data_IF_987425055944
#
_entry.id   IF_987425055944
#
_cell.length_a   1.000
_cell.length_b   1.000
_cell.length_c   1.000
_cell.angle_alpha   90.00
_cell.angle_beta   90.00
_cell.angle_gamma   90.00
#
_symmetry.space_group_name_H-M   'P 1'
#
loop_
_entity.id
_entity.type
_entity.pdbx_description
1 polymer ?
#
# COMPACT_ATOMS: atom_id res chain seq x y z
N UNK A 1 -29.26 -98.87 18.73
CA UNK A 1 -29.10 -97.49 18.37
C UNK A 1 -29.20 -96.87 19.55
N UNK A 2 -27.90 -96.65 20.60
CA UNK A 2 -26.61 -95.86 19.62
C UNK A 2 -26.43 -95.24 19.13
N UNK A 3 -26.36 -93.71 19.68
CA UNK A 3 -26.33 -92.23 19.66
C UNK A 3 -27.63 -91.66 20.24
N UNK A 4 -27.61 -91.81 21.75
CA UNK A 4 -27.73 -90.72 22.52
C UNK A 4 -27.16 -91.19 23.66
N UNK A 5 -25.61 -90.90 23.27
CA UNK A 5 -24.99 -89.36 23.76
C UNK A 5 -24.44 -89.29 25.00
N UNK A 6 -23.96 -89.38 25.72
CA UNK A 6 -22.56 -88.66 26.12
C UNK A 6 -22.30 -87.41 26.69
N UNK A 7 -23.80 -87.18 27.15
CA UNK A 7 -23.87 -85.68 27.79
C UNK A 7 -24.14 -85.93 29.67
N UNK A 8 -24.04 -87.02 29.86
CA UNK A 8 -24.32 -87.56 31.22
C UNK A 8 -22.99 -88.39 32.11
N UNK A 9 -22.03 -88.67 31.35
CA UNK A 9 -21.18 -89.60 31.54
C UNK A 9 -19.70 -89.10 30.96
N UNK A 10 -19.61 -87.28 31.15
CA UNK A 10 -18.15 -86.77 30.57
C UNK A 10 -18.64 -85.13 31.14
N UNK A 11 -18.94 -84.77 32.55
CA UNK A 11 -19.62 -83.99 33.27
C UNK A 11 -19.43 -84.31 35.01
N UNK A 12 -19.11 -85.64 35.31
CA UNK A 12 -18.59 -85.57 36.38
C UNK A 12 -16.70 -85.77 36.92
N UNK A 13 -16.72 -85.98 36.09
CA UNK A 13 -15.05 -85.49 35.81
C UNK A 13 -14.65 -85.00 37.01
N UNK A 14 -14.72 -85.32 38.10
CA UNK A 14 -13.17 -84.58 39.29
C UNK A 14 -13.66 -83.95 39.34
N UNK A 15 -14.90 -82.58 40.14
CA UNK A 15 -15.00 -81.45 41.04
C UNK A 15 -13.27 -82.04 41.89
N UNK A 16 -12.33 -81.38 40.78
CA UNK A 16 -10.80 -80.86 41.62
C UNK A 16 -11.47 -79.56 42.47
N UNK A 17 -12.26 -79.75 43.54
CA UNK A 17 -12.21 -78.91 44.61
C UNK A 17 -10.47 -78.43 44.60
N UNK A 18 -10.71 -77.14 43.96
CA UNK A 18 -9.09 -76.58 44.13
C UNK A 18 -8.59 -76.31 45.88
N UNK A 19 -7.58 -77.46 45.88
CA UNK A 19 -7.35 -77.71 47.06
C UNK A 19 -7.22 -76.41 47.84
N UNK A 20 -7.61 -76.17 49.22
CA UNK A 20 -7.43 -75.22 50.12
C UNK A 20 -6.30 -74.40 49.36
N UNK A 21 -4.89 -74.95 49.25
CA UNK A 21 -4.00 -74.29 49.20
C UNK A 21 -3.83 -73.42 47.41
N UNK A 22 -4.98 -73.93 46.91
CA UNK A 22 -4.84 -73.42 45.39
C UNK A 22 -5.68 -72.42 45.48
N UNK A 23 -6.93 -72.44 46.16
CA UNK A 23 -8.14 -71.40 46.47
C UNK A 23 -6.85 -70.10 46.91
N UNK A 24 -6.27 -70.42 48.18
CA UNK A 24 -5.17 -69.48 48.38
C UNK A 24 -4.29 -68.58 47.79
N UNK A 25 -3.89 -69.54 46.86
CA UNK A 25 -3.01 -69.16 45.76
C UNK A 25 -3.98 -68.32 45.03
N UNK A 26 -4.80 -68.35 44.31
CA UNK A 26 -5.81 -67.69 43.73
C UNK A 26 -6.21 -66.18 44.14
N UNK A 27 -6.07 -66.35 45.86
CA UNK A 27 -7.20 -64.89 46.57
C UNK A 27 -5.66 -64.29 46.18
N UNK A 28 -4.23 -65.04 46.89
CA UNK A 28 -2.81 -64.25 46.99
C UNK A 28 -2.87 -63.28 45.05
N UNK A 29 -2.70 -64.37 44.15
CA UNK A 29 -2.91 -63.72 42.73
C UNK A 29 -3.73 -62.89 42.76
N UNK A 30 -4.99 -62.53 43.28
CA UNK A 30 -6.17 -61.49 43.16
C UNK A 30 -5.32 -60.13 43.69
N UNK A 31 -5.10 -60.35 45.31
CA UNK A 31 -4.99 -59.57 45.85
C UNK A 31 -3.33 -58.29 45.27
N UNK A 32 -2.41 -59.33 44.95
CA UNK A 32 -1.53 -58.44 43.90
C UNK A 32 -1.59 -57.97 42.95
N UNK A 33 -2.75 -58.49 42.27
CA UNK A 33 -3.26 -58.14 40.84
C UNK A 33 -3.98 -56.93 41.45
N UNK A 34 -5.00 -56.85 42.64
CA UNK A 34 -5.64 -55.37 43.06
C UNK A 34 -4.40 -54.19 43.84
N UNK A 35 -3.18 -54.81 44.35
CA UNK A 35 -2.63 -53.91 44.24
C UNK A 35 -1.75 -53.13 43.54
N UNK A 36 -1.44 -53.92 42.04
CA UNK A 36 -1.11 -53.50 41.22
C UNK A 36 -1.72 -52.51 40.08
N UNK A 37 -3.46 -52.80 40.57
CA UNK A 37 -4.00 -51.93 39.74
C UNK A 37 -4.10 -50.70 40.91
N UNK A 38 -4.06 -50.96 41.85
CA UNK A 38 -4.07 -49.57 42.75
C UNK A 38 -3.29 -48.72 42.44
N UNK A 39 -1.95 -49.26 42.49
CA UNK A 39 -0.78 -48.79 42.24
C UNK A 39 -0.48 -47.68 40.90
N UNK A 40 -1.33 -48.19 39.86
CA UNK A 40 -1.65 -47.58 38.64
C UNK A 40 -2.63 -46.55 38.85
N UNK A 41 -3.76 -46.53 39.25
CA UNK A 41 -4.42 -45.75 39.86
C UNK A 41 -3.50 -44.36 40.34
N UNK A 42 -3.40 -44.76 41.16
CA UNK A 42 -2.38 -43.54 42.38
C UNK A 42 -1.76 -43.20 41.79
N UNK A 43 -0.72 -43.79 40.43
CA UNK A 43 0.07 -43.01 39.63
C UNK A 43 -0.81 -42.22 38.25
N UNK A 44 -1.43 -42.69 37.88
CA UNK A 44 -2.74 -41.22 37.11
C UNK A 44 -3.43 -40.50 37.61
N UNK A 45 -3.53 -40.22 38.72
CA UNK A 45 -4.03 -39.31 39.77
C UNK A 45 -3.02 -38.67 39.77
N UNK A 46 -1.87 -38.92 39.91
CA UNK A 46 -1.03 -38.03 40.54
C UNK A 46 -0.22 -37.41 39.07
N UNK A 47 -0.18 -38.15 37.68
CA UNK A 47 -0.11 -37.40 36.72
C UNK A 47 -0.85 -36.69 36.23
N UNK A 48 -2.17 -36.81 36.31
CA UNK A 48 -3.70 -35.91 36.40
C UNK A 48 -3.60 -34.47 37.04
N UNK A 49 -2.80 -34.72 38.15
CA UNK A 49 -2.51 -33.59 39.28
C UNK A 49 -1.63 -32.95 38.34
N UNK A 50 -0.29 -33.10 38.24
CA UNK A 50 1.07 -32.68 37.20
C UNK A 50 0.40 -32.29 35.84
N UNK A 51 -0.30 -32.57 35.01
CA UNK A 51 -1.08 -31.96 33.95
C UNK A 51 -2.06 -30.96 34.24
N UNK A 52 -2.95 -30.80 35.16
CA UNK A 52 -3.58 -29.58 35.51
C UNK A 52 -2.92 -28.64 36.01
N UNK A 53 -1.77 -28.85 36.90
CA UNK A 53 -0.87 -27.79 37.45
C UNK A 53 -0.03 -27.43 35.83
N UNK A 54 1.00 -28.11 35.09
CA UNK A 54 1.45 -27.85 33.80
C UNK A 54 0.49 -26.94 32.98
N UNK A 55 -1.18 -27.58 32.30
CA UNK A 55 -2.20 -26.49 31.82
C UNK A 55 -2.37 -25.08 32.58
N UNK A 56 -2.32 -25.37 33.74
CA UNK A 56 -2.11 -24.15 34.53
C UNK A 56 -1.65 -22.84 34.29
N UNK A 57 -0.17 -23.65 34.37
CA UNK A 57 0.70 -22.80 34.21
C UNK A 57 1.25 -21.91 32.25
N UNK A 58 0.27 -22.41 32.03
CA UNK A 58 0.36 -22.22 30.61
C UNK A 58 -0.44 -20.99 30.35
N UNK A 59 0.46 -19.31 30.16
CA UNK A 59 0.23 -18.34 30.15
C UNK A 59 -1.02 -18.05 29.44
N UNK A 60 -1.86 -17.14 29.71
CA UNK A 60 -2.86 -17.01 28.85
C UNK A 60 -2.82 -16.43 27.26
N UNK A 61 -3.04 -16.69 26.52
CA UNK A 61 -2.61 -16.59 24.97
C UNK A 61 -2.77 -14.71 24.73
N UNK A 62 -1.67 -14.46 24.45
CA UNK A 62 -1.95 -13.08 24.60
C UNK A 62 -2.56 -12.53 23.35
N UNK A 63 -3.51 -11.38 23.19
CA UNK A 63 -4.27 -11.34 22.49
C UNK A 63 -4.08 -10.30 21.37
N UNK A 64 -3.02 -10.15 20.34
CA UNK A 64 -2.89 -8.40 19.54
C UNK A 64 -4.11 -8.02 19.32
N UNK A 65 -4.54 -6.79 19.86
CA UNK A 65 -5.36 -5.83 19.18
C UNK A 65 -4.89 -5.59 17.63
N UNK A 66 -5.59 -5.45 16.26
CA UNK A 66 -4.94 -4.80 15.53
C UNK A 66 -5.20 -3.66 15.07
N UNK A 67 -4.21 -2.58 15.28
CA UNK A 67 -4.20 -1.26 14.92
C UNK A 67 -5.32 -0.47 13.77
N UNK A 68 -5.73 0.58 13.72
CA UNK A 68 -5.88 1.24 12.04
C UNK A 68 -5.35 0.85 10.87
N UNK A 69 -5.66 0.45 9.58
CA UNK A 69 -5.39 -0.64 8.81
C UNK A 69 -4.26 -2.15 8.52
N UNK A 70 -4.73 -2.49 9.58
CA UNK A 70 -4.54 -3.74 9.94
C UNK A 70 -5.62 -4.61 10.44
N UNK A 71 -5.33 -5.88 9.46
CA UNK A 71 -6.45 -7.15 10.19
C UNK A 71 -5.65 -8.33 10.55
N UNK A 72 -6.24 -9.08 11.47
CA UNK A 72 -5.65 -10.14 11.77
C UNK A 72 -7.11 -11.48 11.45
N UNK A 73 -6.39 -12.02 10.41
CA UNK A 73 -7.19 -13.52 9.62
C UNK A 73 -6.12 -15.01 10.19
N UNK A 74 -7.07 -15.55 11.20
CA UNK A 74 -6.05 -16.64 11.69
C UNK A 74 -4.52 -16.18 12.22
N UNK A 75 -4.00 -17.02 11.72
CA UNK A 75 -2.56 -16.57 11.82
C UNK A 75 -1.72 -15.80 10.96
N UNK A 76 -2.38 -15.02 10.38
CA UNK A 76 -2.04 -14.24 8.93
C UNK A 76 -2.00 -12.74 9.09
N UNK A 77 -1.51 -11.44 9.58
CA UNK A 77 -1.23 -10.39 9.70
C UNK A 77 -1.14 -9.65 8.49
N UNK A 78 -2.57 -9.17 7.83
CA UNK A 78 -2.88 -8.45 6.87
C UNK A 78 -2.32 -6.47 6.92
N UNK A 79 -1.98 -6.08 6.06
CA UNK A 79 -1.97 -4.37 6.13
C UNK A 79 -3.09 -4.18 5.01
N UNK A 80 -3.80 -3.15 5.33
CA UNK A 80 -4.84 -2.89 4.49
C UNK A 80 -4.52 -1.49 3.96
N UNK A 81 -3.92 -1.20 3.04
CA UNK A 81 -3.40 0.20 3.12
C UNK A 81 -4.85 0.96 1.88
N UNK A 82 -4.93 2.09 1.74
CA UNK A 82 -5.77 2.46 0.90
C UNK A 82 -5.48 2.09 -0.72
N UNK A 83 -6.30 1.91 -1.56
CA UNK A 83 -5.43 2.15 -2.86
C UNK A 83 -6.09 2.68 -3.98
N UNK A 84 -5.73 3.97 -4.78
CA UNK A 84 -5.57 4.54 -5.94
C UNK A 84 -5.69 4.01 -7.11
N UNK A 85 -6.95 4.57 -7.46
CA UNK A 85 -7.19 3.91 -9.20
C UNK A 85 -7.10 5.74 -10.22
N UNK A 86 -6.78 5.35 -11.31
CA UNK A 86 -6.87 6.21 -12.68
C UNK A 86 -8.32 6.63 -12.33
N UNK A 87 -7.99 8.46 -12.39
CA UNK A 87 -9.43 9.09 -12.76
C UNK A 87 -9.96 9.85 -11.41
N UNK A 88 -9.23 9.16 -10.01
CA UNK A 88 -10.23 9.43 -8.64
C UNK A 88 -9.74 10.84 -8.38
N UNK A 89 -10.79 11.61 -7.80
CA UNK A 89 -9.98 13.06 -7.18
C UNK A 89 -9.48 12.31 -6.24
N UNK A 90 -7.86 13.35 -6.05
CA UNK A 90 -7.16 13.29 -4.49
C UNK A 90 -6.23 14.25 -4.66
N UNK A 91 -6.22 14.78 -3.45
CA UNK A 91 -4.93 15.86 -3.12
C UNK A 91 -5.38 17.07 -3.52
N UNK A 92 -6.57 16.81 -3.84
CA UNK A 92 -7.15 18.56 -4.66
C UNK A 92 -6.37 18.06 -6.38
N UNK A 93 -6.08 17.25 -6.61
CA UNK A 93 -6.16 16.91 -8.13
C UNK A 93 -6.96 15.68 -8.58
N UNK A 94 -6.63 14.97 -10.00
CA UNK A 94 -7.12 13.92 -10.77
C UNK A 94 -5.84 12.68 -10.46
N UNK A 95 -5.58 11.90 -9.84
CA UNK A 95 -5.02 10.37 -10.24
C UNK A 95 -4.78 10.31 -11.30
N UNK A 96 -3.47 10.14 -12.34
CA UNK A 96 -3.49 9.91 -13.67
C UNK A 96 -2.24 8.44 -13.85
N UNK A 97 -1.69 8.01 -12.70
CA UNK A 97 -0.99 6.96 -12.44
C UNK A 97 -0.55 6.78 -11.40
N UNK A 98 -0.87 5.28 -10.72
CA UNK A 98 -0.72 5.33 -9.91
C UNK A 98 0.35 4.11 -9.98
N UNK A 99 1.26 3.36 -9.09
CA UNK A 99 2.35 2.17 -9.31
C UNK A 99 1.67 1.08 -8.55
N UNK A 100 2.37 0.13 -9.05
CA UNK A 100 1.92 -1.24 -8.49
C UNK A 100 1.43 -1.80 -7.79
N UNK A 101 1.45 -1.04 -6.38
CA UNK A 101 1.47 -1.11 -5.15
C UNK A 101 -0.34 -0.68 -4.94
N UNK A 102 -0.45 0.12 -5.87
CA UNK A 102 -1.81 1.32 -5.40
C UNK A 102 -1.93 2.10 -4.20
N UNK A 103 -0.57 2.55 -3.58
CA UNK A 103 -0.72 3.51 -2.84
C UNK A 103 -0.29 4.81 -3.01
N UNK A 104 1.21 4.93 -4.00
CA UNK A 104 1.52 6.36 -4.41
C UNK A 104 1.46 6.49 -6.20
N UNK A 105 1.73 7.29 -6.75
CA UNK A 105 1.13 7.73 -7.66
C UNK A 105 1.16 9.26 -8.25
N UNK A 106 0.93 9.88 -9.30
CA UNK A 106 1.02 11.14 -9.72
C UNK A 106 -0.50 11.55 -10.17
N UNK A 107 -0.93 12.96 -9.31
CA UNK A 107 -1.99 13.43 -9.20
C UNK A 107 -1.79 14.90 -10.80
N UNK A 108 -2.95 14.84 -11.19
CA UNK A 108 -2.91 16.34 -12.42
C UNK A 108 -3.32 17.44 -11.59
N UNK A 109 -2.89 18.92 -11.57
CA UNK A 109 -4.37 19.89 -11.28
C UNK A 109 -5.21 19.63 -12.10
N UNK A 110 -6.85 20.07 -11.38
CA UNK A 110 -7.73 20.28 -12.22
C UNK A 110 -8.27 21.35 -12.82
N UNK A 111 -6.99 22.12 -12.51
CA UNK A 111 -7.49 23.40 -13.57
C UNK A 111 -5.97 23.89 -13.95
N UNK A 112 -5.59 24.18 -14.94
CA UNK A 112 -4.41 24.90 -15.62
C UNK A 112 -3.93 26.70 -14.14
N UNK A 113 -2.59 25.92 -13.83
CA UNK A 113 -2.21 27.22 -12.82
C UNK A 113 -1.70 28.91 -13.89
N UNK A 114 -1.73 28.47 -15.23
CA UNK A 114 -1.47 29.46 -16.41
C UNK A 114 -2.23 28.75 -17.09
N UNK A 115 -3.44 29.68 -17.76
CA UNK A 115 -4.39 29.34 -19.11
C UNK A 115 -4.06 30.34 -20.35
N UNK A 116 -3.25 31.38 -19.75
CA UNK A 116 -3.16 32.61 -21.00
C UNK A 116 -1.74 32.32 -21.54
N UNK A 117 -1.16 31.35 -20.87
CA UNK A 117 0.31 30.81 -21.55
C UNK A 117 1.56 31.92 -20.73
N UNK A 118 2.44 31.52 -20.63
CA UNK A 118 3.73 31.79 -20.19
C UNK A 118 5.23 31.67 -21.21
N UNK A 119 6.12 32.61 -20.34
CA UNK A 119 7.31 31.72 -21.08
C UNK A 119 8.20 31.05 -20.01
N UNK A 120 8.57 29.85 -20.37
CA UNK A 120 9.12 28.59 -19.90
C UNK A 120 10.74 29.39 -19.04
N UNK A 121 11.21 30.51 -19.81
CA UNK A 121 12.28 31.20 -18.71
C UNK A 121 11.80 32.56 -18.00
N UNK A 122 12.41 33.16 -17.20
CA UNK A 122 12.22 34.04 -16.43
C UNK A 122 12.86 35.51 -17.17
N UNK A 123 12.10 35.78 -18.13
CA UNK A 123 12.09 37.08 -19.12
C UNK A 123 12.78 37.43 -20.08
N UNK A 124 13.90 38.74 -19.96
CA UNK A 124 15.01 38.90 -21.39
C UNK A 124 16.66 38.60 -21.25
N UNK A 125 16.54 37.85 -19.82
CA UNK A 125 18.65 37.67 -19.43
C UNK A 125 19.12 36.89 -20.43
N UNK A 126 18.62 36.47 -21.55
CA UNK A 126 19.30 35.45 -22.51
C UNK A 126 18.69 34.07 -22.62
N UNK A 127 19.39 33.11 -22.94
CA UNK A 127 19.22 32.16 -22.53
C UNK A 127 20.25 31.33 -21.96
N UNK A 128 19.51 30.17 -20.85
CA UNK A 128 20.65 29.71 -19.98
C UNK A 128 20.41 28.43 -19.99
N UNK A 129 21.43 27.25 -20.03
CA UNK A 129 21.30 26.25 -19.41
C UNK A 129 20.85 25.56 -18.23
N UNK A 130 19.86 25.22 -17.74
CA UNK A 130 19.11 25.05 -15.92
C UNK A 130 19.41 23.48 -15.71
N UNK A 131 19.95 22.64 -17.17
CA UNK A 131 20.53 21.35 -16.84
C UNK A 131 18.95 20.25 -16.27
N UNK A 132 17.62 21.19 -16.46
CA UNK A 132 16.79 20.50 -15.83
C UNK A 132 16.25 19.42 -17.20
N UNK A 133 17.07 18.34 -17.78
CA UNK A 133 17.06 17.26 -18.66
C UNK A 133 16.27 16.32 -18.36
N UNK A 134 16.04 15.74 -17.27
CA UNK A 134 15.77 14.50 -16.86
C UNK A 134 14.41 14.36 -17.17
N UNK A 135 14.49 12.95 -17.77
CA UNK A 135 12.10 12.78 -18.32
C UNK A 135 12.49 11.16 -17.54
N UNK A 136 11.61 11.02 -17.16
CA UNK A 136 10.48 10.05 -16.56
C UNK A 136 10.06 10.38 -15.23
N UNK A 137 8.85 9.32 -15.00
CA UNK A 137 8.11 9.45 -13.15
C UNK A 137 9.19 9.89 -12.58
N UNK A 138 8.58 11.59 -11.98
CA UNK A 138 9.37 12.15 -10.78
C UNK A 138 10.32 12.79 -11.61
N UNK A 139 10.75 12.93 -12.88
CA UNK A 139 12.10 13.88 -13.01
C UNK A 139 11.35 15.25 -13.40
N UNK A 140 9.95 15.75 -13.44
CA UNK A 140 9.40 17.11 -13.63
C UNK A 140 9.91 17.59 -12.14
N UNK A 141 9.43 17.11 -11.11
CA UNK A 141 9.98 17.95 -9.91
C UNK A 141 11.04 18.58 -9.31
N UNK A 142 12.22 17.29 -10.06
CA UNK A 142 13.98 18.11 -9.67
C UNK A 142 13.92 18.75 -10.68
N UNK A 143 13.57 18.41 -12.09
CA UNK A 143 13.50 19.84 -13.04
C UNK A 143 13.35 21.14 -12.49
N UNK A 144 12.11 20.94 -12.41
CA UNK A 144 10.85 22.43 -11.58
C UNK A 144 12.09 23.24 -10.75
N UNK A 145 12.43 22.39 -9.81
CA UNK A 145 13.62 23.15 -8.67
C UNK A 145 14.52 23.09 -9.12
N UNK A 146 15.36 22.69 -10.20
CA UNK A 146 16.96 23.29 -11.02
C UNK A 146 16.38 24.51 -11.55
N UNK A 147 15.32 25.10 -12.43
CA UNK A 147 14.66 25.81 -13.32
C UNK A 147 14.31 26.84 -12.48
N UNK A 148 13.78 26.93 -11.29
CA UNK A 148 13.71 27.42 -10.03
C UNK A 148 14.88 28.57 -9.56
N UNK A 149 15.73 27.36 -9.39
CA UNK A 149 16.76 28.03 -8.27
C UNK A 149 17.81 28.58 -9.43
N UNK A 150 17.85 28.28 -11.51
CA UNK A 150 18.48 28.82 -12.14
C UNK A 150 18.19 30.10 -12.58
N UNK A 151 16.72 30.48 -12.42
CA UNK A 151 16.32 32.02 -13.33
C UNK A 151 15.53 32.76 -12.19
N UNK A 152 15.46 32.47 -11.30
CA UNK A 152 15.13 33.02 -10.34
C UNK A 152 15.62 34.65 -10.35
N UNK A 153 17.25 34.59 -9.92
CA UNK A 153 18.07 36.02 -10.45
C UNK A 153 18.00 36.78 -11.43
N UNK A 154 17.12 35.89 -12.64
CA UNK A 154 16.89 36.86 -14.17
C UNK A 154 16.25 38.29 -13.60
N UNK A 155 15.31 37.70 -12.81
CA UNK A 155 14.33 38.54 -12.36
C UNK A 155 13.39 38.23 -11.31
N UNK A 156 13.46 39.23 -9.85
CA UNK A 156 13.54 38.79 -9.05
C UNK A 156 11.58 38.92 -8.67
N UNK A 157 11.44 39.72 -9.64
CA UNK A 157 9.85 39.63 -9.28
C UNK A 157 9.28 38.72 -10.60
N UNK A 158 9.76 38.49 -11.54
CA UNK A 158 9.29 37.83 -12.56
C UNK A 158 8.52 36.46 -12.55
N UNK A 159 7.61 35.79 -13.30
CA UNK A 159 7.21 34.66 -13.25
C UNK A 159 7.21 34.46 -15.00
N UNK A 160 7.69 32.76 -14.47
CA UNK A 160 7.65 31.23 -15.24
C UNK A 160 6.99 30.19 -15.27
N UNK A 161 6.96 29.36 -15.93
CA UNK A 161 6.12 27.93 -16.13
C UNK A 161 6.84 27.43 -15.04
N UNK A 162 7.82 27.06 -14.53
CA UNK A 162 8.02 26.48 -13.49
C UNK A 162 7.91 27.02 -11.95
N UNK A 163 7.82 28.13 -11.85
CA UNK A 163 7.91 29.18 -10.62
C UNK A 163 5.92 28.59 -10.44
N UNK A 164 5.31 29.73 -11.35
CA UNK A 164 3.78 29.22 -11.50
C UNK A 164 3.83 27.66 -10.87
N UNK A 165 3.80 26.62 -11.24
CA UNK A 165 3.78 25.45 -11.00
C UNK A 165 3.94 24.99 -9.35
N UNK A 166 4.90 25.43 -9.09
CA UNK A 166 6.03 25.54 -7.53
C UNK A 166 5.08 26.21 -6.54
N UNK A 167 4.25 27.27 -6.94
CA UNK A 167 3.78 27.93 -6.71
C UNK A 167 2.27 27.68 -6.14
N UNK A 168 1.99 26.82 -7.26
CA UNK A 168 0.31 26.12 -7.38
C UNK A 168 -0.09 25.90 -6.04
N UNK A 169 -0.98 26.01 -5.57
CA UNK A 169 -1.74 25.75 -3.76
C UNK A 169 -3.84 25.39 -4.32
N UNK A 170 -3.81 24.68 -4.25
CA UNK A 170 -5.13 24.87 -3.81
C UNK A 170 -5.91 23.76 -2.70
N UNK A 171 -7.26 24.44 -2.42
CA UNK A 171 -8.07 23.17 -1.50
C UNK A 171 -8.04 21.90 -1.67
N UNK A 172 -9.70 21.64 -1.02
CA UNK A 172 -9.76 20.01 -1.80
C UNK A 172 -10.49 20.07 -2.54
N UNK A 173 -11.12 20.41 -3.18
CA UNK A 173 -11.74 20.96 -4.26
C UNK A 173 -11.40 20.71 -5.96
N UNK A 174 -9.86 20.94 -5.36
CA UNK A 174 -8.68 21.63 -6.63
C UNK A 174 -9.05 22.36 -7.51
N UNK A 175 -10.01 23.64 -7.06
CA UNK A 175 -10.14 24.48 -7.83
C UNK A 175 -9.91 25.56 -6.95
N UNK A 176 -10.51 26.00 -6.01
CA UNK A 176 -10.34 27.45 -5.31
C UNK A 176 -9.15 27.14 -4.97
N UNK A 177 -8.18 28.63 -5.20
CA UNK A 177 -6.66 28.69 -4.78
C UNK A 177 -7.14 28.81 -3.02
N UNK A 178 -5.54 28.16 -1.82
CA UNK A 178 -5.62 28.34 -1.03
C UNK A 178 -5.23 29.77 -0.69
N UNK A 179 -5.94 30.52 0.88
CA UNK A 179 -5.67 31.86 1.75
C UNK A 179 -4.29 31.35 1.88
N UNK A 180 -3.28 32.49 2.57
CA UNK A 180 -1.40 31.98 2.64
C UNK A 180 -2.12 33.25 4.01
N UNK A 181 -1.33 32.73 5.37
CA UNK A 181 -1.24 31.58 5.84
C UNK A 181 -2.58 30.19 5.92
N UNK A 182 -2.83 29.40 5.46
CA UNK A 182 -3.48 28.22 5.20
C UNK A 182 -3.99 28.13 6.98
N UNK A 183 -4.96 27.71 6.96
CA UNK A 183 -5.72 27.73 8.53
C UNK A 183 -5.42 26.04 8.25
N UNK A 184 -5.56 25.71 9.48
CA UNK A 184 -5.40 23.83 10.32
C UNK A 184 -6.75 23.37 9.70
N UNK A 185 -8.06 24.12 9.56
CA UNK A 185 -9.51 23.74 9.65
C UNK A 185 -9.41 23.21 7.77
N UNK A 186 -8.44 23.78 7.01
CA UNK A 186 -8.77 23.24 5.50
C UNK A 186 -7.63 22.53 4.98
N UNK A 187 -7.90 21.53 4.46
CA UNK A 187 -6.86 21.47 3.65
C UNK A 187 -6.29 21.56 2.42
N UNK A 188 -4.96 22.14 2.16
CA UNK A 188 -3.88 23.13 1.40
C UNK A 188 -3.29 22.01 0.68
N UNK A 189 -3.40 21.89 -0.48
CA UNK A 189 -2.46 20.97 -1.10
C UNK A 189 -1.34 21.64 -1.99
N UNK A 190 -0.36 21.76 -1.46
CA UNK A 190 0.73 22.18 -2.25
C UNK A 190 1.83 21.05 -2.96
N UNK A 191 3.17 21.65 -3.34
CA UNK A 191 3.89 20.96 -3.65
C UNK A 191 3.77 20.40 -5.40
N UNK A 192 3.00 21.27 -5.81
CA UNK A 192 3.26 20.90 -7.63
C UNK A 192 4.55 21.22 -7.79
N UNK A 193 4.43 20.62 -8.82
CA UNK A 193 5.38 20.90 -9.84
C UNK A 193 5.08 20.95 -11.78
N UNK A 194 6.38 21.38 -12.55
CA UNK A 194 5.98 21.34 -13.30
C UNK A 194 6.09 19.97 -14.58
N UNK A 195 5.58 19.34 -14.89
CA UNK A 195 5.71 17.82 -15.21
C UNK A 195 6.94 17.46 -16.55
N UNK A 196 7.48 16.75 -16.72
CA UNK A 196 8.61 16.29 -17.26
C UNK A 196 7.88 15.97 -18.52
N UNK A 197 8.84 15.83 -19.55
CA UNK A 197 7.74 15.43 -21.10
C UNK A 197 7.39 14.34 -20.44
N UNK A 198 7.91 13.47 -20.57
CA UNK A 198 7.15 12.04 -20.15
C UNK A 198 5.85 11.93 -19.48
N UNK A 199 5.93 12.90 -18.30
CA UNK A 199 4.71 12.86 -17.04
C UNK A 199 3.92 13.71 -17.74
N UNK A 200 4.40 14.23 -18.86
CA UNK A 200 3.01 15.44 -19.30
C UNK A 200 2.44 14.55 -20.93
N UNK A 201 2.72 13.25 -21.50
CA UNK A 201 2.51 12.46 -22.31
C UNK A 201 1.79 11.57 -21.55
N UNK A 202 2.14 11.15 -20.39
CA UNK A 202 1.28 10.43 -19.54
C UNK A 202 -0.08 10.35 -19.11
N UNK A 203 0.09 12.00 -18.25
CA UNK A 203 -1.27 12.75 -18.26
C UNK A 203 -2.09 12.95 -19.44
N UNK A 204 -1.15 13.08 -20.71
CA UNK A 204 -2.35 13.25 -21.71
C UNK A 204 -3.58 12.01 -21.98
N UNK A 205 -2.52 10.46 -21.96
CA UNK A 205 -2.84 9.57 -22.39
C UNK A 205 -4.32 9.18 -21.07
N UNK A 206 -3.32 9.03 -20.39
CA UNK A 206 -4.55 8.65 -19.22
C UNK A 206 -5.67 9.74 -18.72
N UNK A 207 -5.76 11.29 -18.71
CA UNK A 207 -7.02 11.87 -18.39
C UNK A 207 -7.49 12.40 -19.59
N UNK A 208 -6.72 13.05 -20.40
CA UNK A 208 -7.21 13.91 -21.95
C UNK A 208 -7.82 13.01 -22.76
N UNK A 209 -7.08 11.71 -23.40
CA UNK A 209 -7.80 10.88 -24.44
C UNK A 209 -8.44 10.07 -23.54
N UNK A 210 -8.95 9.70 -22.31
CA UNK A 210 -9.72 8.76 -21.73
C UNK A 210 -10.98 9.65 -21.00
N UNK A 211 -10.85 11.13 -21.71
CA UNK A 211 -12.51 12.22 -21.24
C UNK A 211 -12.35 12.26 -19.37
N UNK A 212 -11.42 12.01 -19.11
CA UNK A 212 -11.01 11.93 -17.39
C UNK A 212 -11.39 13.62 -17.03
N UNK A 213 -10.63 14.29 -17.83
CA UNK A 213 -10.34 15.64 -17.17
C UNK A 213 -10.41 16.62 -18.47
N UNK A 214 -10.60 17.53 -18.00
CA UNK A 214 -10.88 18.82 -19.01
C UNK A 214 -9.61 19.49 -19.09
N UNK A 215 -8.89 19.55 -20.08
CA UNK A 215 -8.07 20.19 -21.25
C UNK A 215 -8.31 21.07 -22.37
N UNK A 216 -7.39 21.89 -22.17
CA UNK A 216 -7.78 23.07 -23.65
C UNK A 216 -7.10 22.59 -24.75
N UNK A 217 -7.42 22.46 -26.05
CA UNK A 217 -6.52 21.86 -27.59
C UNK A 217 -5.10 22.64 -27.75
N UNK A 218 -4.23 22.88 -26.66
CA UNK A 218 -3.85 23.87 -26.66
C UNK A 218 -1.89 23.48 -26.40
N UNK A 219 -0.81 23.81 -26.69
CA UNK A 219 0.26 23.72 -26.12
C UNK A 219 0.63 23.68 -24.62
N UNK A 220 0.82 22.47 -23.82
CA UNK A 220 1.58 22.48 -22.63
C UNK A 220 2.92 22.65 -22.42
N UNK A 221 3.68 22.92 -21.84
CA UNK A 221 4.95 23.37 -21.23
C UNK A 221 5.51 22.11 -20.37
N UNK A 222 6.00 21.15 -20.27
CA UNK A 222 7.07 20.18 -19.64
C UNK A 222 8.20 21.09 -19.35
N UNK A 223 9.17 20.40 -18.08
CA UNK A 223 9.79 20.68 -17.24
C UNK A 223 11.35 20.46 -17.79
N UNK A 224 11.01 19.64 -19.22
CA UNK A 224 12.43 19.08 -19.77
C UNK A 224 12.80 19.93 -21.09
N UNK A 225 14.33 20.23 -20.54
CA UNK A 225 14.83 21.38 -21.29
C UNK A 225 15.39 20.49 -22.56
N UNK A 226 15.01 21.15 -23.66
CA UNK A 226 15.92 20.58 -25.16
C UNK A 226 17.22 21.23 -25.60
N UNK A 227 17.41 22.82 -25.16
CA UNK A 227 18.52 23.10 -25.46
C UNK A 227 18.83 24.24 -24.54
N UNK A 228 19.97 24.75 -24.79
CA UNK A 228 19.63 26.64 -24.04
C UNK A 228 18.89 27.54 -24.66
N UNK A 229 18.34 27.29 -25.72
CA UNK A 229 17.39 28.45 -26.04
C UNK A 229 15.65 27.60 -25.83
N UNK A 230 15.60 25.92 -26.03
CA UNK A 230 14.48 26.05 -26.37
C UNK A 230 14.22 24.94 -24.78
N UNK A 231 12.95 24.24 -25.34
CA UNK A 231 12.62 23.75 -24.25
C UNK A 231 10.72 22.78 -24.68
N UNK A 232 11.11 21.55 -24.04
CA UNK A 232 9.82 20.82 -24.39
C UNK A 232 8.08 21.58 -24.36
N UNK A 233 7.30 20.94 -24.66
CA UNK A 233 6.07 21.07 -24.74
C UNK A 233 5.44 19.60 -25.26
N UNK A 234 4.18 19.44 -25.19
CA UNK A 234 3.30 18.76 -25.70
C UNK A 234 1.97 19.31 -26.27
N UNK A 235 1.70 19.12 -27.44
CA UNK A 235 -0.02 19.82 -27.90
C UNK A 235 -0.74 18.57 -27.69
N UNK A 236 -1.96 19.06 -27.07
CA UNK A 236 -2.90 18.36 -26.46
C UNK A 236 -4.07 18.16 -27.40
N UNK A 237 -3.77 19.25 -28.89
CA UNK A 237 -4.78 18.42 -30.00
C UNK A 237 -4.35 17.43 -31.07
N UNK A 238 -2.86 16.92 -30.52
CA UNK A 238 -2.59 15.77 -31.25
C UNK A 238 -1.89 14.76 -30.40
N UNK A 239 -1.80 15.37 -29.44
CA UNK A 239 -0.37 14.66 -28.72
C UNK A 239 0.99 14.61 -28.77
N UNK A 240 1.19 15.49 -29.24
CA UNK A 240 2.91 15.33 -30.22
C UNK A 240 3.78 16.64 -29.25
N UNK A 241 4.91 16.10 -28.77
CA UNK A 241 6.23 16.50 -28.68
C UNK A 241 6.69 17.31 -29.49
N UNK A 242 6.60 18.71 -29.00
CA UNK A 242 7.73 19.64 -29.82
C UNK A 242 8.41 20.76 -29.34
N UNK A 243 9.68 21.24 -29.71
CA UNK A 243 10.65 21.65 -29.12
C UNK A 243 10.10 22.90 -29.09
N UNK A 244 10.04 24.51 -28.12
CA UNK A 244 9.77 25.64 -28.14
C UNK A 244 10.85 26.52 -27.55
N UNK A 245 11.17 27.84 -28.58
CA UNK A 245 11.99 29.05 -27.53
C UNK A 245 11.28 29.43 -26.42
N UNK A 246 11.92 29.19 -25.35
CA UNK A 246 11.31 29.47 -23.85
C UNK A 246 10.72 30.77 -23.82
N UNK A 247 11.55 31.53 -24.47
CA UNK A 247 11.16 33.05 -24.16
C UNK A 247 9.66 33.30 -25.07
N UNK A 248 9.01 32.03 -25.60
CA UNK A 248 7.16 32.14 -25.98
C UNK A 248 6.57 31.92 -25.36
N UNK A 249 5.49 33.02 -25.13
CA UNK A 249 4.45 32.96 -24.22
C UNK A 249 3.41 31.99 -24.19
N UNK A 250 3.57 31.05 -25.47
CA UNK A 250 1.98 30.47 -25.37
C UNK A 250 1.55 29.37 -24.64
N UNK A 251 2.60 28.67 -24.05
CA UNK A 251 2.97 27.39 -22.94
C UNK A 251 2.00 27.45 -22.29
N UNK A 252 1.22 26.82 -22.16
CA UNK A 252 0.24 27.44 -20.69
C UNK A 252 0.88 25.69 -19.60
N UNK A 253 0.14 25.55 -18.20
CA UNK A 253 1.41 25.93 -17.44
C UNK A 253 0.11 24.39 -16.43
N UNK A 254 0.38 22.90 -16.81
CA UNK A 254 -0.51 22.39 -15.89
C UNK A 254 0.32 21.84 -14.51
N UNK A 255 -0.08 21.98 -13.33
CA UNK A 255 1.08 20.96 -12.33
C UNK A 255 0.10 19.93 -12.26
N UNK A 256 1.90 18.99 -12.17
CA UNK A 256 1.17 17.49 -11.14
C UNK A 256 2.07 17.57 -9.61
N UNK A 257 1.54 16.70 -8.88
CA UNK A 257 2.43 16.12 -7.85
C UNK A 257 2.11 14.81 -7.91
N UNK A 258 3.06 14.75 -6.49
CA UNK A 258 3.02 12.78 -6.29
C UNK A 258 2.25 12.54 -4.80
N UNK A 259 1.97 11.49 -4.57
CA UNK A 259 1.71 11.12 -3.69
C UNK A 259 2.27 10.00 -2.91
#
# INVERSE_FOLDING_TARGET
>A
MRNLIFAWLMLSSTLLFASNEELWLRIDQLNNLIAASNNKIHALETNLAVLKTQVAQIPTPIRYQAGEGISLEGFVIKARFPKHHVGELYRGGIVFQVDESGQHGLIAAKIDAKSAGIQWRNGTSGNKTTNARADGIGAGETNTRLIVAAQTIDNQAGQFAALIASSFKVSSDGLIPCTIPATLSEACYGNWYLPSAFELQLMYSNLYQAGLSAFEQDTYWSSTESSVANAWLLDFANGELATSQKSRTRGRVRPISRF
#
